data_IF_219520635089
#
_entry.id   IF_219520635089
#
_cell.length_a   1.000
_cell.length_b   1.000
_cell.length_c   1.000
_cell.angle_alpha   90.00
_cell.angle_beta   90.00
_cell.angle_gamma   90.00
#
_symmetry.space_group_name_H-M   'P 1'
#
loop_
_entity.id
_entity.type
_entity.pdbx_description
1 polymer ?
#
# COMPACT_ATOMS: atom_id res chain seq x y z
N UNK A 1 27.47 8.67 20.63
CA UNK A 1 26.62 8.98 21.66
C UNK A 1 26.67 7.88 22.99
N UNK A 2 27.42 6.56 22.16
CA UNK A 2 27.65 5.21 23.54
C UNK A 2 28.62 5.97 24.66
N UNK A 3 29.64 6.66 24.20
CA UNK A 3 30.65 6.85 24.85
C UNK A 3 30.23 7.76 26.62
N UNK A 4 29.11 8.81 26.46
CA UNK A 4 28.50 9.17 26.98
C UNK A 4 27.73 7.93 28.34
N UNK A 5 27.09 6.89 27.59
CA UNK A 5 26.80 5.86 28.46
C UNK A 5 27.97 5.32 28.85
N UNK A 6 29.26 4.97 28.30
CA UNK A 6 29.83 4.22 29.60
C UNK A 6 30.69 4.74 29.93
N UNK A 7 31.12 6.22 30.02
CA UNK A 7 31.57 7.24 31.29
C UNK A 7 30.71 6.76 32.40
N UNK A 8 29.66 7.27 32.08
CA UNK A 8 28.46 7.20 33.25
C UNK A 8 28.59 6.05 33.77
N UNK A 9 28.48 5.11 33.47
CA UNK A 9 28.73 3.81 34.01
C UNK A 9 30.16 3.58 34.54
N UNK A 10 31.00 3.70 34.56
CA UNK A 10 32.05 4.22 35.01
C UNK A 10 32.45 4.85 36.26
N UNK A 11 31.50 5.80 36.15
CA UNK A 11 31.08 7.10 37.40
C UNK A 11 30.43 6.13 38.17
N UNK A 12 29.58 5.53 38.24
CA UNK A 12 28.52 5.23 38.87
C UNK A 12 29.04 3.77 39.21
N UNK A 13 28.83 3.24 40.64
CA UNK A 13 29.61 2.11 41.12
C UNK A 13 28.65 0.52 40.38
N UNK A 14 28.43 -0.17 39.56
CA UNK A 14 27.85 -0.68 38.96
C UNK A 14 26.26 -1.53 39.28
N UNK A 15 27.02 -1.95 40.83
CA UNK A 15 25.88 -1.95 41.71
C UNK A 15 24.48 -0.39 41.88
N UNK A 16 24.82 0.47 42.02
CA UNK A 16 24.23 1.41 42.60
C UNK A 16 22.91 1.44 41.14
N UNK A 17 23.32 1.43 40.11
CA UNK A 17 22.14 1.65 39.11
C UNK A 17 21.57 0.58 38.44
N UNK A 18 21.94 -0.66 39.42
CA UNK A 18 20.88 -1.92 39.25
C UNK A 18 20.31 -2.08 40.65
N UNK A 19 20.45 -1.53 41.73
CA UNK A 19 19.84 -1.04 42.93
C UNK A 19 18.79 -0.21 42.82
N UNK A 20 18.82 1.16 41.94
CA UNK A 20 17.61 2.07 41.87
C UNK A 20 16.97 1.22 41.02
N UNK A 21 17.40 0.73 39.72
CA UNK A 21 16.88 -0.09 39.25
C UNK A 21 15.66 -1.41 39.43
N UNK A 22 16.34 -2.08 40.42
CA UNK A 22 15.42 -3.01 41.04
C UNK A 22 14.70 -2.59 42.18
N UNK A 23 15.09 -1.36 42.71
CA UNK A 23 13.99 -0.35 43.91
C UNK A 23 12.98 0.10 43.32
N UNK A 24 13.08 0.51 41.24
CA UNK A 24 11.99 0.83 41.03
C UNK A 24 10.95 -0.17 40.76
N UNK A 25 11.57 -1.41 40.27
CA UNK A 25 10.63 -2.95 40.11
C UNK A 25 10.29 -2.45 40.86
N UNK A 26 10.71 -2.85 42.18
CA UNK A 26 10.00 -3.63 43.27
C UNK A 26 8.84 -2.68 43.75
N UNK A 27 8.61 -1.59 43.32
CA UNK A 27 7.94 -0.66 44.19
C UNK A 27 6.62 -0.77 42.83
N UNK A 28 6.94 -0.65 41.30
CA UNK A 28 6.25 -0.57 40.56
C UNK A 28 5.07 -2.12 40.94
N UNK A 29 6.01 -3.44 41.09
CA UNK A 29 5.38 -4.38 41.39
C UNK A 29 5.03 -5.05 42.94
N UNK A 30 5.30 -4.31 43.60
CA UNK A 30 4.59 -4.57 44.96
C UNK A 30 3.46 -3.94 44.78
N UNK A 31 2.66 -5.38 45.75
CA UNK A 31 0.92 -5.08 45.89
C UNK A 31 1.06 -3.59 46.63
N UNK A 32 0.12 -2.92 45.81
CA UNK A 32 -0.39 -1.45 46.03
C UNK A 32 -0.77 -0.91 47.25
N UNK A 33 -0.92 -1.50 48.42
CA UNK A 33 -1.56 -1.65 49.70
C UNK A 33 -0.69 -0.66 51.05
N UNK A 34 0.66 -0.62 50.47
CA UNK A 34 1.50 -0.12 51.84
C UNK A 34 2.28 0.84 51.46
N UNK A 35 2.53 1.91 50.28
CA UNK A 35 3.45 3.19 51.12
C UNK A 35 2.91 4.09 49.78
N UNK A 36 2.00 4.60 50.37
CA UNK A 36 1.94 6.22 50.76
C UNK A 36 1.91 7.11 52.30
N UNK A 37 3.32 7.37 52.74
CA UNK A 37 3.48 7.84 53.71
C UNK A 37 2.70 9.00 54.38
N UNK A 38 1.61 9.75 53.31
CA UNK A 38 0.66 10.61 54.29
C UNK A 38 -1.10 10.70 53.18
N UNK A 39 -1.48 9.34 52.74
CA UNK A 39 -2.98 8.85 52.74
C UNK A 39 -3.39 8.01 53.84
N UNK A 40 -3.93 8.81 55.09
CA UNK A 40 -4.81 8.49 56.16
C UNK A 40 -5.81 7.68 54.73
N UNK A 41 -5.72 6.30 54.44
CA UNK A 41 -7.45 5.44 53.80
C UNK A 41 -8.15 5.35 54.48
N UNK A 42 -9.21 5.53 54.65
CA UNK A 42 -10.38 5.26 54.77
C UNK A 42 -10.78 3.95 53.96
N UNK A 43 -10.78 2.49 54.61
CA UNK A 43 -10.72 1.43 53.44
C UNK A 43 -12.60 2.03 52.84
N UNK A 44 -13.10 1.72 51.56
CA UNK A 44 -13.87 1.45 50.68
C UNK A 44 -13.35 0.28 49.70
N UNK A 45 -13.62 -0.41 49.43
CA UNK A 45 -13.60 -1.73 48.39
C UNK A 45 -14.25 -1.67 47.18
N UNK A 46 -13.82 -1.86 46.33
CA UNK A 46 -14.73 -2.33 45.02
C UNK A 46 -14.48 -1.39 43.63
N UNK A 47 -13.69 -0.30 43.77
CA UNK A 47 -13.27 0.06 42.54
C UNK A 47 -12.26 0.14 42.08
N UNK A 48 -10.94 -0.51 42.57
CA UNK A 48 -9.76 -0.40 41.49
C UNK A 48 -9.49 -1.35 40.72
N UNK A 49 -9.87 -2.82 40.97
CA UNK A 49 -9.72 -3.50 39.74
C UNK A 49 -10.50 -3.45 38.27
N UNK A 50 -11.73 -2.95 37.93
CA UNK A 50 -11.72 -2.43 37.03
C UNK A 50 -11.42 -1.46 35.81
N UNK A 51 -10.63 -0.60 37.32
CA UNK A 51 -10.36 0.66 36.16
C UNK A 51 -8.17 -0.02 35.93
N UNK A 52 -7.79 -0.99 36.86
CA UNK A 52 -6.22 -1.81 35.86
C UNK A 52 -6.65 -2.43 34.83
N UNK A 53 -7.77 -3.31 34.92
CA UNK A 53 -8.46 -4.05 33.54
C UNK A 53 -8.60 -3.07 32.26
N UNK A 54 -9.01 -2.25 32.67
CA UNK A 54 -9.11 -1.37 31.63
C UNK A 54 -8.07 -0.53 31.35
N UNK A 55 -7.30 -0.47 32.03
CA UNK A 55 -5.75 0.15 31.41
C UNK A 55 -4.77 -0.70 31.01
N UNK A 56 -4.57 -2.12 31.24
CA UNK A 56 -4.24 -3.05 30.54
C UNK A 56 -4.74 -3.36 29.53
N UNK A 57 -5.80 -3.85 29.01
CA UNK A 57 -6.59 -3.60 27.73
C UNK A 57 -5.85 -2.56 26.94
N UNK A 58 -6.58 -1.09 27.63
CA UNK A 58 -5.83 -0.03 26.42
C UNK A 58 -4.42 -0.02 26.40
N UNK A 59 -3.44 -1.16 27.11
CA UNK A 59 -2.17 -0.41 27.05
C UNK A 59 -1.77 -2.02 25.82
N UNK A 60 -2.35 -2.95 25.38
CA UNK A 60 -2.23 -4.28 24.65
C UNK A 60 -2.64 -3.72 23.62
N UNK A 61 -4.35 -3.01 23.49
CA UNK A 61 -4.75 -2.88 21.98
C UNK A 61 -3.71 -1.73 21.17
N UNK A 62 -2.50 -0.76 22.24
CA UNK A 62 -1.64 -0.35 21.99
C UNK A 62 -0.76 -0.62 21.44
N UNK A 63 -0.02 -1.76 22.21
CA UNK A 63 1.25 -2.33 21.95
C UNK A 63 0.75 -3.41 20.64
N UNK A 64 0.00 -3.91 20.14
CA UNK A 64 -0.37 -4.49 18.89
C UNK A 64 -0.72 -3.35 17.94
N UNK A 65 -1.29 -2.24 18.07
CA UNK A 65 -1.18 -1.16 17.17
C UNK A 65 0.50 -0.50 16.46
N UNK A 66 1.07 -0.45 17.78
CA UNK A 66 2.60 -0.44 17.53
C UNK A 66 3.86 -1.54 16.90
N UNK A 67 2.94 -2.68 17.21
CA UNK A 67 3.62 -3.94 16.56
C UNK A 67 2.89 -4.11 15.09
N UNK A 68 1.74 -4.16 14.76
CA UNK A 68 1.70 -3.45 13.20
C UNK A 68 2.65 -2.38 12.44
N UNK A 69 2.70 -1.60 13.07
CA UNK A 69 3.03 -0.05 12.76
C UNK A 69 4.55 -0.64 12.40
N UNK A 70 5.23 -1.44 13.49
CA UNK A 70 6.79 -1.39 13.00
C UNK A 70 6.90 -2.72 12.02
N UNK A 71 5.93 -3.95 12.12
CA UNK A 71 5.87 -4.68 10.93
C UNK A 71 5.84 -4.25 9.46
N UNK A 72 4.94 -3.24 9.55
CA UNK A 72 4.71 -2.74 8.30
C UNK A 72 6.10 -2.11 7.48
N UNK A 73 6.91 -1.36 8.12
CA UNK A 73 7.91 -0.34 7.77
C UNK A 73 9.23 -1.49 7.57
N UNK A 74 9.40 -2.43 8.60
CA UNK A 74 10.35 -3.62 8.23
C UNK A 74 9.90 -4.41 6.87
N UNK A 75 8.96 -4.66 6.63
CA UNK A 75 8.72 -5.45 5.19
C UNK A 75 8.96 -4.50 3.68
N UNK A 76 8.09 -3.24 4.04
CA UNK A 76 8.60 -2.21 3.48
C UNK A 76 10.48 -1.95 3.40
N UNK A 77 11.25 -2.20 3.83
CA UNK A 77 12.37 -1.82 3.62
C UNK A 77 13.34 -3.11 3.33
N UNK A 78 12.77 -4.39 3.45
CA UNK A 78 13.20 -5.53 2.66
C UNK A 78 12.91 -6.16 1.14
N UNK A 79 11.29 -4.76 0.98
CA UNK A 79 10.92 -4.33 -0.61
C UNK A 79 12.06 -3.52 -1.00
N UNK A 80 12.66 -2.87 -0.92
CA UNK A 80 13.31 -1.62 -1.16
C UNK A 80 15.00 -2.71 -1.38
N UNK A 81 15.55 -3.05 -0.36
CA UNK A 81 16.58 -3.99 -0.58
C UNK A 81 16.50 -5.11 -1.74
N UNK A 82 15.38 -5.53 -2.12
CA UNK A 82 15.32 -6.34 -2.93
C UNK A 82 14.67 -5.71 -4.39
N UNK A 83 14.22 -4.88 -4.52
CA UNK A 83 14.33 -3.58 -5.33
C UNK A 83 15.78 -3.35 -5.71
N UNK A 84 16.56 -2.99 -5.29
CA UNK A 84 17.94 -2.70 -5.43
C UNK A 84 18.54 -3.67 -5.99
N UNK A 85 18.69 -4.68 -5.55
CA UNK A 85 18.97 -6.09 -6.20
C UNK A 85 18.64 -6.40 -7.34
N UNK A 86 17.28 -6.66 -7.99
CA UNK A 86 16.73 -6.64 -8.94
C UNK A 86 16.85 -5.58 -10.28
N UNK A 87 17.44 -4.50 -9.89
CA UNK A 87 18.26 -3.42 -10.98
C UNK A 87 19.69 -3.43 -11.12
N UNK A 88 20.36 -4.34 -10.29
CA UNK A 88 21.60 -4.88 -10.80
C UNK A 88 21.54 -6.24 -12.08
N UNK A 89 21.88 -5.49 -13.26
CA UNK A 89 21.84 -6.55 -14.52
C UNK A 89 22.86 -7.83 -14.71
N UNK A 90 23.41 -8.02 -13.26
CA UNK A 90 24.55 -8.81 -13.08
C UNK A 90 24.40 -10.22 -12.41
N UNK A 91 23.30 -9.92 -11.57
CA UNK A 91 22.65 -11.39 -10.80
C UNK A 91 22.41 -12.55 -11.44
N UNK A 92 22.72 -13.60 -10.56
CA UNK A 92 22.83 -14.67 -11.03
C UNK A 92 21.04 -15.19 -11.25
N UNK A 93 20.79 -16.15 -12.31
CA UNK A 93 19.30 -16.29 -12.22
C UNK A 93 18.73 -17.01 -10.84
N UNK A 94 19.84 -17.61 -10.22
CA UNK A 94 19.30 -18.23 -8.96
C UNK A 94 18.71 -17.20 -8.14
N UNK A 95 19.80 -16.22 -8.00
CA UNK A 95 19.65 -14.67 -7.05
C UNK A 95 18.07 -14.49 -7.11
N UNK A 96 18.06 -14.19 -8.01
CA UNK A 96 16.58 -13.41 -8.94
C UNK A 96 15.29 -14.39 -8.66
N UNK A 97 15.96 -15.83 -8.78
CA UNK A 97 14.09 -16.44 -8.61
C UNK A 97 13.92 -16.34 -7.33
N UNK A 98 14.90 -16.35 -6.16
CA UNK A 98 14.78 -16.64 -4.55
C UNK A 98 14.23 -15.05 -4.34
N UNK A 99 14.73 -14.09 -5.01
CA UNK A 99 13.85 -12.57 -4.59
C UNK A 99 12.85 -12.24 -5.21
N UNK A 100 12.36 -12.92 -6.36
CA UNK A 100 11.04 -12.74 -6.95
C UNK A 100 10.48 -13.85 -6.09
N UNK A 101 10.78 -14.56 -5.79
CA UNK A 101 10.04 -16.31 -4.52
C UNK A 101 9.93 -14.86 -3.19
N UNK A 102 10.67 -14.32 -3.16
CA UNK A 102 10.33 -13.68 -1.81
C UNK A 102 9.40 -12.53 -1.77
N UNK A 103 9.02 -11.65 -3.16
CA UNK A 103 8.12 -11.07 -3.12
C UNK A 103 7.05 -11.59 -3.39
N UNK A 104 6.76 -13.03 -3.98
CA UNK A 104 5.58 -13.93 -4.59
C UNK A 104 4.83 -14.11 -3.47
N UNK A 105 5.78 -14.45 -1.77
CA UNK A 105 5.38 -14.41 -0.56
C UNK A 105 4.88 -13.51 -0.30
N UNK A 106 5.83 -12.28 0.04
CA UNK A 106 5.03 -11.02 0.87
C UNK A 106 3.75 -10.82 0.05
N UNK A 107 3.05 -10.33 0.71
CA UNK A 107 1.48 -9.66 0.99
C UNK A 107 1.82 -8.04 0.07
N UNK A 108 2.21 -7.47 -0.71
CA UNK A 108 2.63 -6.26 -1.64
C UNK A 108 1.40 -5.52 -1.58
N UNK A 109 1.42 -4.64 -0.76
CA UNK A 109 0.00 -3.67 -1.05
C UNK A 109 0.02 -2.82 -1.88
N UNK A 110 -1.11 -1.78 -2.32
CA UNK A 110 -0.96 -1.05 -2.98
C UNK A 110 0.04 -0.15 -2.80
N UNK A 111 -0.26 0.39 -1.35
CA UNK A 111 0.54 1.91 -0.77
C UNK A 111 1.94 1.46 -0.98
N UNK A 112 2.52 0.38 -0.94
CA UNK A 112 4.12 -0.36 -1.28
C UNK A 112 4.31 -0.34 -2.10
N UNK A 113 3.55 -0.54 -3.16
CA UNK A 113 4.05 -0.68 -4.59
C UNK A 113 3.99 0.89 -5.77
N UNK A 114 3.34 1.66 -4.78
CA UNK A 114 3.67 3.14 -5.11
C UNK A 114 4.62 3.45 -4.10
N UNK A 115 4.74 3.18 -3.51
CA UNK A 115 5.86 4.25 -2.43
C UNK A 115 7.32 3.75 -2.77
N UNK A 116 7.64 2.05 -3.33
CA UNK A 116 8.93 1.54 -3.57
C UNK A 116 9.16 1.65 -5.21
N UNK A 117 8.07 2.11 -5.85
CA UNK A 117 8.24 1.39 -7.55
C UNK A 117 9.08 0.36 -8.07
N UNK A 118 8.74 -0.72 -6.94
CA UNK A 118 9.11 -2.17 -7.51
C UNK A 118 8.37 -2.52 -9.02
N UNK A 119 7.34 -1.95 -9.41
CA UNK A 119 6.61 -2.42 -10.43
C UNK A 119 7.17 -2.42 -11.42
N UNK A 120 7.96 -1.28 -11.52
CA UNK A 120 8.62 -1.10 -12.78
C UNK A 120 9.76 -1.86 -12.79
N UNK A 121 10.45 -2.22 -11.53
CA UNK A 121 11.66 -3.25 -11.90
C UNK A 121 11.28 -4.76 -12.35
N UNK A 122 10.43 -5.20 -11.62
CA UNK A 122 9.92 -6.60 -11.70
C UNK A 122 9.34 -6.54 -13.33
N UNK A 123 8.65 -5.38 -13.80
CA UNK A 123 8.56 -5.38 -15.57
C UNK A 123 9.57 -5.59 -16.49
N UNK A 124 10.37 -5.10 -16.08
CA UNK A 124 11.75 -5.63 -17.14
C UNK A 124 12.50 -7.05 -17.64
N UNK A 125 11.92 -7.77 -16.30
CA UNK A 125 12.08 -8.94 -16.17
C UNK A 125 11.10 -10.22 -16.74
N UNK A 126 10.42 -9.22 -17.48
CA UNK A 126 9.42 -10.50 -18.23
C UNK A 126 9.85 -11.14 -19.49
N UNK A 127 10.94 -10.18 -20.02
CA UNK A 127 11.80 -10.62 -21.42
C UNK A 127 13.28 -11.38 -20.74
N UNK A 128 13.41 -12.07 -19.80
CA UNK A 128 14.19 -12.42 -19.08
C UNK A 128 14.57 -13.87 -19.64
N UNK A 129 15.54 -14.46 -20.02
CA UNK A 129 16.37 -15.75 -20.62
C UNK A 129 15.91 -16.62 -19.77
N UNK A 130 16.03 -16.84 -18.75
CA UNK A 130 15.42 -18.18 -18.11
C UNK A 130 13.71 -18.20 -18.09
N UNK A 131 13.11 -18.79 -17.87
CA UNK A 131 11.86 -19.76 -17.78
C UNK A 131 10.86 -19.20 -16.20
N UNK A 132 11.41 -19.83 -15.57
CA UNK A 132 11.20 -19.38 -14.09
C UNK A 132 10.97 -18.41 -13.40
N UNK A 133 12.39 -17.40 -13.98
CA UNK A 133 12.14 -15.88 -13.51
C UNK A 133 11.09 -15.54 -14.17
N UNK A 134 10.61 -15.78 -15.43
CA UNK A 134 9.25 -15.09 -16.63
C UNK A 134 8.33 -15.68 -15.77
N UNK A 135 8.25 -17.06 -15.32
CA UNK A 135 6.44 -17.37 -14.47
C UNK A 135 6.42 -16.71 -13.21
N UNK A 136 7.54 -16.94 -12.83
CA UNK A 136 7.69 -15.96 -11.01
C UNK A 136 7.42 -14.09 -11.47
N UNK A 137 7.87 -13.71 -12.19
CA UNK A 137 7.78 -11.88 -12.75
C UNK A 137 6.13 -12.15 -13.08
N UNK A 138 5.22 -13.00 -14.26
CA UNK A 138 4.16 -13.40 -14.40
C UNK A 138 3.08 -13.29 -13.20
N UNK A 139 2.97 -14.25 -12.38
CA UNK A 139 2.80 -14.66 -10.94
C UNK A 139 2.29 -12.76 -10.67
N UNK A 140 3.98 -12.28 -10.01
CA UNK A 140 3.85 -11.12 -9.39
C UNK A 140 2.87 -10.46 -9.74
N UNK A 141 3.31 -9.88 -11.11
CA UNK A 141 2.44 -8.62 -11.99
C UNK A 141 1.13 -8.91 -11.92
N UNK A 142 0.45 -10.46 -12.01
CA UNK A 142 -0.85 -10.26 -11.43
C UNK A 142 -1.86 -10.40 -10.28
N UNK A 143 -0.61 -10.66 -9.23
CA UNK A 143 -1.13 -10.75 -7.99
C UNK A 143 -1.15 -9.27 -7.40
N UNK A 144 -0.10 -8.33 -8.00
CA UNK A 144 0.00 -6.77 -8.23
C UNK A 144 -1.63 -6.12 -8.52
N UNK A 145 -1.56 -6.38 -9.94
CA UNK A 145 -2.85 -5.80 -10.58
C UNK A 145 -4.27 -6.38 -9.49
N UNK A 146 -4.28 -7.47 -9.27
CA UNK A 146 -5.40 -7.62 -8.13
C UNK A 146 -5.35 -6.78 -6.90
N UNK A 147 -4.33 -6.51 -6.08
CA UNK A 147 -4.27 -5.25 -5.28
C UNK A 147 -4.51 -3.92 -5.73
N UNK A 148 -4.17 -3.70 -7.22
CA UNK A 148 -4.25 -2.24 -7.42
C UNK A 148 -5.89 -2.21 -7.94
N UNK A 149 -6.65 -3.24 -8.20
CA UNK A 149 -7.96 -3.26 -9.02
C UNK A 149 -8.32 -3.24 -7.32
N UNK A 150 -8.31 -4.04 -6.43
CA UNK A 150 -8.84 -4.07 -5.31
C UNK A 150 -8.94 -2.42 -4.38
N UNK A 151 -8.18 -1.96 -4.44
CA UNK A 151 -7.67 -0.68 -4.23
C UNK A 151 -8.34 0.66 -4.89
N UNK A 152 -8.55 0.37 -6.30
CA UNK A 152 -9.40 1.14 -7.22
C UNK A 152 -10.62 1.07 -7.10
N UNK A 153 -11.24 -0.17 -6.80
CA UNK A 153 -12.67 -0.47 -6.26
C UNK A 153 -13.05 0.14 -5.15
N UNK A 154 -11.88 0.15 -3.84
CA UNK A 154 -12.95 0.35 -2.64
C UNK A 154 -12.41 2.06 -2.44
N UNK A 155 -11.63 2.87 -3.45
CA UNK A 155 -12.04 4.13 -3.89
C UNK A 155 -12.41 4.84 -4.73
N UNK A 156 -12.95 4.04 -5.67
CA UNK A 156 -14.22 4.43 -6.10
C UNK A 156 -15.08 4.57 -5.30
N UNK A 157 -15.84 6.28 -5.29
CA UNK A 157 -17.23 6.48 -4.51
C UNK A 157 -17.64 5.38 -5.72
N UNK A 158 -19.15 4.73 -5.40
CA UNK A 158 -20.15 4.18 -5.68
C UNK A 158 -21.03 5.16 -6.37
N UNK A 159 -20.78 5.52 -7.76
CA UNK A 159 -21.75 6.29 -8.59
C UNK A 159 -22.76 5.05 -8.64
N UNK A 160 -23.60 5.14 -7.94
CA UNK A 160 -24.98 3.98 -7.99
C UNK A 160 -25.32 4.16 -9.43
N UNK A 161 -25.13 3.32 -10.27
CA UNK A 161 -25.66 3.15 -11.69
C UNK A 161 -27.31 2.63 -11.32
N UNK A 162 -27.84 3.19 -11.05
CA UNK A 162 -29.22 3.16 -11.04
C UNK A 162 -29.57 2.26 -11.86
N UNK A 163 -30.38 0.68 -12.06
CA UNK A 163 -30.42 0.09 -13.11
C UNK A 163 -32.09 0.31 -14.21
N UNK A 164 -32.38 1.71 -14.02
CA UNK A 164 -33.33 2.26 -14.58
C UNK A 164 -33.09 3.52 -15.30
N UNK A 165 -32.75 3.17 -16.78
CA UNK A 165 -33.22 4.05 -17.90
C UNK A 165 -33.00 3.43 -18.93
N UNK A 166 -34.12 2.28 -19.06
CA UNK A 166 -34.91 1.88 -20.17
C UNK A 166 -35.61 2.70 -20.73
N UNK A 167 -35.71 4.54 -21.47
CA UNK A 167 -36.33 5.07 -22.07
C UNK A 167 -36.31 4.51 -23.51
N UNK A 168 -37.37 3.66 -23.82
CA UNK A 168 -37.72 3.06 -25.16
C UNK A 168 -38.25 4.44 -25.80
N UNK A 169 -36.79 4.27 -26.78
CA UNK A 169 -37.61 5.03 -28.14
C UNK A 169 -38.94 4.30 -28.44
N UNK A 170 -40.30 4.90 -28.48
CA UNK A 170 -41.34 5.04 -29.21
C UNK A 170 -41.74 5.99 -29.64
N UNK A 171 -41.55 6.82 -30.37
CA UNK A 171 -42.63 7.80 -31.48
C UNK A 171 -42.94 7.32 -32.57
N UNK A 172 -43.48 6.46 -33.65
CA UNK A 172 -44.13 6.33 -34.56
C UNK A 172 -45.51 7.08 -34.54
N UNK A 173 -45.64 8.60 -35.24
CA UNK A 173 -46.48 9.03 -35.69
C UNK A 173 -46.08 9.77 -36.71
N UNK A 174 -46.71 9.62 -38.15
CA UNK A 174 -47.28 10.17 -39.15
C UNK A 174 -47.44 11.87 -39.59
N UNK A 175 -47.05 11.98 -40.79
CA UNK A 175 -46.55 13.14 -41.70
C UNK A 175 -47.40 12.60 -42.76
N UNK A 176 -48.85 13.91 -43.28
CA UNK A 176 -49.46 13.54 -44.41
C UNK A 176 -48.98 14.99 -44.84
N UNK A 177 -48.80 15.75 -45.37
CA UNK A 177 -49.25 16.67 -46.50
C UNK A 177 -48.89 17.87 -46.13
N UNK A 178 -49.17 18.86 -47.36
CA UNK A 178 -48.96 20.39 -47.51
C UNK A 178 -47.52 20.98 -47.14
N UNK A 179 -46.59 21.45 -48.06
CA UNK A 179 -46.71 22.55 -49.03
C UNK A 179 -46.59 23.66 -48.15
N UNK A 180 -45.62 24.47 -48.79
CA UNK A 180 -44.74 26.05 -49.50
C UNK A 180 -43.71 25.84 -49.51
N UNK A 181 -42.96 26.30 -50.87
CA UNK A 181 -42.08 27.07 -51.29
C UNK A 181 -42.26 28.08 -51.96
N UNK A 182 -41.68 29.54 -52.02
CA UNK A 182 -40.14 29.47 -52.17
C UNK A 182 -39.33 30.77 -51.56
N UNK A 183 -38.18 31.03 -51.99
CA UNK A 183 -37.48 30.81 -53.06
C UNK A 183 -35.77 31.10 -52.59
N UNK A 184 -34.84 30.60 -52.99
CA UNK A 184 -33.36 31.62 -52.96
C UNK A 184 -31.93 31.01 -53.35
N UNK A 185 -31.98 30.74 -54.38
CA UNK A 185 -30.96 30.04 -55.02
C UNK A 185 -29.62 30.59 -54.57
N UNK A 186 -28.49 29.82 -54.45
CA UNK A 186 -27.04 30.01 -55.33
C UNK A 186 -26.09 29.04 -55.26
N UNK A 187 -25.94 28.76 -56.59
CA UNK A 187 -25.01 28.08 -56.95
C UNK A 187 -23.70 27.32 -56.38
N UNK A 188 -23.04 26.91 -56.96
CA UNK A 188 -21.87 26.23 -57.31
C UNK A 188 -20.60 26.15 -56.71
N UNK A 189 -19.88 24.89 -56.74
CA UNK A 189 -18.38 23.99 -56.70
C UNK A 189 -17.55 24.77 -57.44
N UNK A 190 -16.05 24.95 -57.76
CA UNK A 190 -15.72 23.54 -58.39
C UNK A 190 -14.25 22.88 -57.46
N UNK A 191 -14.62 21.44 -57.48
CA UNK A 191 -13.39 20.58 -57.81
C UNK A 191 -11.50 20.95 -57.54
N UNK A 192 -10.66 20.89 -57.37
CA UNK A 192 -9.20 20.18 -57.86
C UNK A 192 -8.30 19.54 -56.96
N UNK A 193 -7.71 18.56 -57.19
CA UNK A 193 -6.28 17.78 -56.85
C UNK A 193 -5.34 17.73 -55.78
N UNK A 194 -5.13 16.97 -55.65
CA UNK A 194 -3.85 16.04 -56.24
C UNK A 194 -3.45 14.83 -54.79
N UNK A 195 -3.30 13.90 -56.14
CA UNK A 195 -2.47 12.86 -55.88
C UNK A 195 -1.93 11.77 -54.44
N UNK A 196 -2.33 10.23 -54.56
CA UNK A 196 -1.69 9.49 -54.03
C UNK A 196 -0.64 9.63 -54.28
N UNK A 197 0.83 8.83 -53.98
CA UNK A 197 1.60 8.50 -54.00
C UNK A 197 2.09 6.94 -53.19
N UNK A 198 2.14 6.07 -53.74
CA UNK A 198 2.67 4.65 -53.24
C UNK A 198 3.48 3.88 -54.53
N UNK A 199 4.14 2.71 -53.81
CA UNK A 199 5.30 2.04 -54.77
C UNK A 199 6.56 2.85 -55.02
N UNK A 200 7.81 1.57 -54.66
CA UNK A 200 7.99 0.22 -54.72
C UNK A 200 9.18 0.52 -54.24
N UNK A 201 9.77 -1.18 -53.53
CA UNK A 201 11.19 -1.57 -53.46
C UNK A 201 11.68 -2.29 -54.80
N UNK A 202 13.02 -3.32 -54.86
CA UNK A 202 13.73 -3.22 -54.66
C UNK A 202 14.84 -3.24 -56.09
N UNK A 203 15.95 -3.24 -55.91
CA UNK A 203 17.00 -4.09 -56.20
C UNK A 203 18.29 -3.51 -56.76
N UNK A 204 19.98 -3.50 -56.28
CA UNK A 204 20.60 -4.18 -57.32
C UNK A 204 21.57 -4.32 -56.15
#
# INVERSE_FOLDING_TARGET
MDMAITVACEDHHEKELKNRRDGIIERLYAPAFSRCHNCVIKESDGKLTENIEKFQSKQELQAEKIVDMIEEDDEKRKILEIKNLLDDQNQSEGCLVEMLQSLVDMNITFKTLKETDIGRHASRLRKHSSNDVRKLVKILIRNWKDAVDEWVRLNTPLEQTNPFDDHRGIDLQNGMKAEVVPHGDVQNGPVSHYLASAKKAPSR
#
